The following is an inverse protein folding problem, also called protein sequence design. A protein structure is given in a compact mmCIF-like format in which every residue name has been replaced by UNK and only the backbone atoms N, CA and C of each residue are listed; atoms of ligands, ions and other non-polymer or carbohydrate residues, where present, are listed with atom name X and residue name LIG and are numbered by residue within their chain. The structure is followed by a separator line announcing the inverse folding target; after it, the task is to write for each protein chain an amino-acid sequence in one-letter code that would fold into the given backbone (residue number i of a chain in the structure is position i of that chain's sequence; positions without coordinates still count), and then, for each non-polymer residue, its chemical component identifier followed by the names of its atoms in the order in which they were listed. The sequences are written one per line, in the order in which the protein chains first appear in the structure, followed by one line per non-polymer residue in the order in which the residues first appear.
data_IF_856050108530
#
_entry.id   IF_856050108530
#
_cell.length_a   1.000
_cell.length_b   1.000
_cell.length_c   1.000
_cell.angle_alpha   90.00
_cell.angle_beta   90.00
_cell.angle_gamma   90.00
#
_symmetry.space_group_name_H-M   'P 1'
#
loop_
_entity.id
_entity.type
_entity.pdbx_description
1 polymer ?
#
# COMPACT_ATOMS: atom_id res chain seq x y z
N UNK A 1 -4.66 8.27 25.97
CA UNK A 1 -4.12 6.99 26.36
C UNK A 1 -4.34 6.13 25.67
N UNK A 2 -5.27 5.02 25.34
CA UNK A 2 -5.44 4.05 24.48
C UNK A 2 -5.37 4.68 23.11
N UNK A 3 -5.95 5.20 22.14
CA UNK A 3 -5.29 5.84 20.78
C UNK A 3 -3.79 5.97 20.88
N UNK A 4 -2.92 6.61 21.75
CA UNK A 4 -1.09 6.71 21.43
C UNK A 4 -1.28 4.90 21.48
N UNK A 5 -1.55 4.29 22.72
CA UNK A 5 -1.24 3.17 23.04
C UNK A 5 -1.86 1.71 21.60
N UNK A 6 -2.73 1.92 21.11
CA UNK A 6 -2.80 1.42 19.59
C UNK A 6 -1.63 1.91 18.61
N UNK A 7 -1.51 3.37 18.45
CA UNK A 7 -1.00 3.70 17.56
C UNK A 7 0.99 2.86 17.82
N UNK A 8 1.16 3.23 18.92
CA UNK A 8 2.54 2.62 19.73
C UNK A 8 2.41 0.63 19.27
N UNK A 9 1.44 -0.17 18.77
CA UNK A 9 1.08 -1.33 18.68
C UNK A 9 0.81 -1.16 17.53
N UNK A 10 0.75 -0.37 16.58
CA UNK A 10 -0.29 -0.90 15.17
C UNK A 10 0.52 -1.91 14.24
N UNK A 11 1.56 -2.14 13.99
CA UNK A 11 2.12 -3.52 13.42
C UNK A 11 2.03 -4.58 13.96
N UNK A 12 1.37 -4.90 15.17
CA UNK A 12 1.05 -6.16 15.61
C UNK A 12 -0.81 -5.80 15.43
N UNK A 13 -1.32 -4.74 15.81
CA UNK A 13 -2.60 -4.95 15.32
C UNK A 13 -3.09 -5.35 14.66
N UNK A 14 -2.91 -4.43 13.29
CA UNK A 14 -3.30 -4.67 12.04
C UNK A 14 -3.38 -6.08 11.11
N UNK A 15 -2.09 -7.23 11.59
CA UNK A 15 -2.60 -8.38 11.20
C UNK A 15 -3.29 -8.98 12.34
N UNK A 16 -3.79 -8.76 13.27
CA UNK A 16 -4.84 -9.08 14.22
C UNK A 16 -6.50 -8.64 13.51
N UNK A 17 -6.53 -7.04 13.35
CA UNK A 17 -7.63 -6.36 12.20
C UNK A 17 -7.82 -7.72 11.28
N UNK A 18 -6.97 -8.04 10.68
CA UNK A 18 -7.50 -8.80 9.11
C UNK A 18 -8.11 -10.21 9.81
N UNK A 19 -7.42 -10.94 11.39
CA UNK A 19 -7.81 -12.10 11.53
C UNK A 19 -8.92 -12.16 11.92
N UNK A 20 -9.56 -10.59 12.58
CA UNK A 20 -10.77 -10.29 13.09
C UNK A 20 -11.93 -10.22 12.22
N UNK A 21 -11.64 -9.37 11.17
CA UNK A 21 -12.51 -9.37 9.86
C UNK A 21 -12.50 -10.85 8.65
N UNK A 22 -11.46 -11.71 9.26
CA UNK A 22 -11.59 -13.04 8.84
C UNK A 22 -13.04 -13.63 9.50
N UNK A 23 -12.50 -13.99 11.10
CA UNK A 23 -13.87 -14.43 11.81
C UNK A 23 -15.03 -13.95 12.11
N UNK A 24 -15.23 -12.68 11.88
CA UNK A 24 -16.35 -11.48 12.17
C UNK A 24 -16.73 -11.63 10.44
N UNK A 25 -17.44 -12.09 9.56
CA UNK A 25 -17.81 -11.92 8.05
C UNK A 25 -18.95 -11.20 8.22
N UNK A 26 -19.97 -10.77 9.32
CA UNK A 26 -20.71 -9.61 8.96
C UNK A 26 -19.94 -8.16 9.63
N UNK A 27 -19.12 -7.70 10.19
CA UNK A 27 -18.18 -6.60 10.46
C UNK A 27 -17.79 -6.49 9.06
N UNK A 28 -16.75 -7.45 9.15
CA UNK A 28 -15.97 -6.94 7.55
C UNK A 28 -16.71 -6.62 6.42
N UNK A 29 -17.86 -7.36 6.24
CA UNK A 29 -18.97 -6.92 5.27
C UNK A 29 -19.14 -5.38 5.63
N UNK A 30 -20.22 -4.68 6.33
CA UNK A 30 -20.15 -3.81 7.11
C UNK A 30 -19.14 -2.68 6.70
N UNK A 31 -18.19 -2.80 7.00
CA UNK A 31 -16.81 -1.82 7.17
C UNK A 31 -16.35 -2.12 5.28
N UNK A 32 -16.50 -3.01 4.58
CA UNK A 32 -16.04 -2.84 3.08
C UNK A 32 -17.09 -1.92 1.96
N UNK A 33 -18.68 -1.66 3.13
CA UNK A 33 -19.34 -0.72 2.12
C UNK A 33 -18.32 0.40 2.70
N UNK A 34 -17.64 1.06 3.23
CA UNK A 34 -16.95 2.84 3.79
C UNK A 34 -15.90 2.67 3.56
N UNK A 35 -15.50 1.33 2.96
CA UNK A 35 -13.94 1.18 2.45
C UNK A 35 -13.42 2.41 1.98
N UNK A 36 -14.19 2.95 0.58
CA UNK A 36 -13.62 3.73 0.04
C UNK A 36 -13.95 5.44 0.89
N UNK A 37 -15.17 6.07 1.37
CA UNK A 37 -15.06 7.06 2.53
C UNK A 37 -13.56 6.79 3.75
N UNK A 38 -13.49 5.75 4.09
CA UNK A 38 -12.14 5.73 4.36
C UNK A 38 -11.10 5.83 4.15
N UNK A 39 -10.58 5.51 3.11
CA UNK A 39 -9.68 5.82 1.84
C UNK A 39 -9.37 7.37 1.65
N UNK A 40 -10.84 8.03 1.64
CA UNK A 40 -10.78 9.53 1.21
C UNK A 40 -10.07 10.42 2.44
N UNK A 41 -10.95 9.71 3.82
CA UNK A 41 -10.00 10.41 4.70
C UNK A 41 -8.72 10.08 5.32
N UNK A 42 -8.30 9.20 4.82
CA UNK A 42 -7.26 8.60 5.28
C UNK A 42 -6.09 9.36 4.25
N UNK A 43 -6.18 9.47 3.29
CA UNK A 43 -5.25 9.83 2.09
C UNK A 43 -5.29 11.76 2.51
N UNK A 44 -6.53 12.24 2.94
CA UNK A 44 -6.60 13.60 3.38
C UNK A 44 -6.09 13.82 4.34
N UNK A 45 -6.31 13.39 5.56
CA UNK A 45 -5.55 13.66 7.10
C UNK A 45 -3.78 12.80 6.59
N UNK A 46 -3.46 11.69 5.67
CA UNK A 46 -2.40 11.97 5.86
C UNK A 46 -1.54 13.14 4.67
N UNK A 47 -1.91 13.48 3.78
CA UNK A 47 -1.54 14.55 3.01
C UNK A 47 -1.69 15.70 4.01
N UNK A 48 -2.48 16.32 5.13
CA UNK A 48 -2.43 17.02 5.56
C UNK A 48 -1.30 17.09 6.93
N UNK A 49 -1.33 16.20 7.32
CA UNK A 49 0.01 15.82 8.78
C UNK A 49 1.54 16.20 8.11
N UNK A 50 1.43 16.49 6.64
CA UNK A 50 3.08 15.99 6.21
C UNK A 50 3.39 17.42 6.01
N UNK A 51 4.81 17.77 6.24
CA UNK A 51 5.35 18.84 5.77
C UNK A 51 5.43 18.61 4.37
N UNK A 52 4.53 19.63 3.33
CA UNK A 52 4.70 20.13 2.49
C UNK A 52 6.02 20.56 1.71
N UNK A 53 6.56 21.79 2.18
CA UNK A 53 7.93 22.23 2.09
C UNK A 53 9.24 20.94 1.56
N UNK A 54 9.29 20.21 3.08
CA UNK A 54 10.28 19.04 3.00
C UNK A 54 9.78 17.89 1.94
N UNK A 55 8.42 17.71 1.93
CA UNK A 55 7.94 16.43 0.69
C UNK A 55 8.17 16.82 -1.03
N UNK A 56 7.84 18.57 -1.33
CA UNK A 56 8.20 18.85 -2.45
C UNK A 56 9.58 19.15 -3.16
N UNK A 57 10.48 19.06 -2.40
CA UNK A 57 12.10 18.88 -2.19
C UNK A 57 12.11 17.54 -2.55
N UNK A 58 11.91 16.70 -1.87
CA UNK A 58 12.21 14.90 -2.05
C UNK A 58 11.65 14.46 -3.25
N UNK A 59 9.85 15.28 -3.14
CA UNK A 59 9.45 15.07 -4.71
C UNK A 59 10.17 15.48 -6.05
N UNK A 60 10.69 16.30 -5.91
CA UNK A 60 11.86 17.19 -6.90
C UNK A 60 12.65 15.88 -8.06
N UNK A 61 13.21 15.32 -6.59
CA UNK A 61 14.54 14.16 -6.99
C UNK A 61 13.75 13.22 -8.33
N UNK A 62 14.46 12.99 -9.22
CA UNK A 62 14.32 11.99 -10.23
C UNK A 62 14.50 10.32 -9.51
N UNK A 63 15.07 10.30 -8.50
CA UNK A 63 15.30 8.58 -7.51
C UNK A 63 13.83 8.34 -7.27
N UNK A 64 13.28 9.05 -6.88
CA UNK A 64 11.73 9.02 -6.46
C UNK A 64 10.87 8.31 -7.31
N UNK A 65 11.23 9.47 -8.48
CA UNK A 65 10.20 8.66 -9.94
C UNK A 65 10.74 7.13 -10.49
N UNK A 66 12.32 7.37 -10.36
CA UNK A 66 12.30 6.46 -11.11
C UNK A 66 12.04 4.42 -10.19
N UNK A 67 12.07 5.10 -8.52
CA UNK A 67 11.20 4.02 -8.08
C UNK A 67 10.04 3.57 -8.43
N UNK A 68 9.15 4.75 -8.58
CA UNK A 68 7.45 5.03 -8.57
C UNK A 68 7.06 4.19 -9.82
N UNK A 69 8.07 4.36 -10.84
CA UNK A 69 7.60 3.57 -12.13
C UNK A 69 8.57 2.28 -12.21
N UNK A 70 9.17 2.37 -11.45
CA UNK A 70 9.86 0.47 -11.37
C UNK A 70 8.87 -0.18 -10.31
N UNK A 71 8.57 0.26 -9.47
CA UNK A 71 7.44 -0.44 -8.13
C UNK A 71 6.42 -0.68 -8.86
N UNK A 72 5.57 0.31 -9.71
CA UNK A 72 3.78 0.01 -9.99
C UNK A 72 4.15 -0.50 -11.55
N UNK A 73 4.92 0.62 -12.49
CA UNK A 73 5.46 -0.09 -14.07
C UNK A 73 5.88 -1.67 -13.84
N UNK A 74 7.34 -1.34 -13.64
CA UNK A 74 8.48 -2.55 -13.99
C UNK A 74 7.62 -3.70 -13.16
N UNK A 75 7.58 -3.77 -11.63
CA UNK A 75 6.85 -4.50 -11.28
C UNK A 75 5.48 -5.39 -11.94
N UNK A 76 4.30 -4.48 -12.52
CA UNK A 76 3.44 -4.97 -12.82
C UNK A 76 4.17 -5.78 -14.01
N UNK A 77 4.79 -5.58 -15.16
CA UNK A 77 5.08 -6.29 -16.25
C UNK A 77 6.18 -7.37 -15.94
N UNK A 78 6.94 -7.51 -14.80
CA UNK A 78 7.16 -8.78 -14.38
C UNK A 78 6.39 -9.53 -14.00
N UNK A 79 5.56 -9.39 -13.65
CA UNK A 79 4.61 -10.29 -13.02
C UNK A 79 3.48 -10.59 -13.79
N UNK A 80 3.23 -9.85 -14.95
CA UNK A 80 2.66 -10.62 -15.95
C UNK A 80 3.63 -11.14 -17.06
N UNK A 81 4.74 -10.78 -17.44
CA UNK A 81 5.69 -12.01 -17.92
C UNK A 81 5.64 -13.75 -17.45
N UNK A 82 5.75 -12.99 -16.02
CA UNK A 82 6.17 -14.48 -14.89
C UNK A 82 5.16 -15.59 -14.95
N UNK A 83 4.27 -14.47 -14.20
CA UNK A 83 2.79 -15.34 -14.39
C UNK A 83 2.27 -16.01 -15.82
N UNK A 84 2.20 -15.05 -17.03
CA UNK A 84 1.64 -16.04 -18.39
C UNK A 84 3.06 -17.02 -18.82
N UNK A 85 4.25 -16.95 -18.07
CA UNK A 85 5.06 -17.43 -18.51
C UNK A 85 4.91 -19.11 -18.13
N UNK A 86 3.97 -18.85 -16.54
CA UNK A 86 4.01 -20.26 -15.79
C UNK A 86 2.35 -20.90 -15.89
N UNK A 87 2.08 -20.10 -17.33
CA UNK A 87 0.66 -20.35 -17.70
C UNK A 87 -0.56 -20.14 -16.78
N UNK A 88 -0.49 -18.79 -16.42
CA UNK A 88 -1.84 -17.93 -15.56
C UNK A 88 -2.39 -17.31 -16.70
N UNK A 89 -3.64 -17.68 -16.67
CA UNK A 89 -4.54 -16.40 -17.79
C UNK A 89 -5.41 -15.35 -17.17
N UNK A 90 -6.47 -15.18 -17.84
CA UNK A 90 -7.91 -14.25 -17.63
C UNK A 90 -7.73 -13.73 -16.10
N UNK A 91 -8.76 -13.91 -15.84
CA UNK A 91 -8.91 -13.06 -14.21
C UNK A 91 -7.53 -13.18 -13.41
N UNK A 92 -7.04 -13.95 -13.42
CA UNK A 92 -5.85 -14.63 -12.10
C UNK A 92 -4.62 -13.60 -12.67
N UNK A 93 -4.51 -13.52 -13.61
CA UNK A 93 -3.56 -12.90 -14.94
C UNK A 93 -3.89 -11.45 -14.38
N UNK A 94 -4.82 -11.09 -14.62
CA UNK A 94 -5.13 -9.83 -14.12
C UNK A 94 -5.24 -9.11 -12.94
N UNK A 95 -5.82 -9.92 -11.98
CA UNK A 95 -5.69 -9.74 -10.68
C UNK A 95 -4.11 -9.77 -10.01
N UNK A 96 -2.83 -10.60 -10.19
CA UNK A 96 -1.08 -10.14 -10.34
C UNK A 96 -1.22 -9.55 -10.32
N UNK A 97 -1.40 -9.10 -11.85
CA UNK A 97 -0.72 -7.73 -12.79
C UNK A 97 -1.42 -6.76 -11.94
N UNK A 98 -2.59 -6.37 -11.72
CA UNK A 98 -2.87 -5.26 -10.72
C UNK A 98 -2.69 -5.30 -9.44
N UNK A 99 -2.75 -6.12 -8.79
CA UNK A 99 -1.47 -6.06 -7.43
C UNK A 99 -0.12 -5.54 -7.61
N UNK A 100 0.40 -6.12 -8.99
CA UNK A 100 1.93 -4.93 -9.05
C UNK A 100 1.62 -4.02 -9.14
N UNK A 101 0.41 -3.43 -10.23
CA UNK A 101 0.22 -2.13 -10.53
C UNK A 101 0.36 -1.18 -9.23
N UNK A 102 -0.68 -1.54 -8.13
CA UNK A 102 -0.69 -0.89 -6.99
C UNK A 102 0.49 0.33 -6.49
N UNK A 103 -0.05 1.24 -6.12
CA UNK A 103 0.69 1.95 -5.38
C UNK A 103 1.61 2.00 -4.06
N UNK A 104 2.48 2.11 -3.17
CA UNK A 104 2.61 1.91 -1.99
C UNK A 104 1.33 2.18 -1.00
N UNK A 105 1.21 1.92 0.60
CA UNK A 105 0.42 1.90 0.96
C UNK A 105 0.86 3.44 1.61
N UNK A 106 -0.68 4.80 1.42
CA UNK A 106 0.05 5.89 2.74
C UNK A 106 0.19 6.03 3.91
N UNK A 107 0.17 4.92 4.60
CA UNK A 107 0.48 4.73 6.08
C UNK A 107 2.31 3.97 6.15
N UNK A 108 3.00 3.88 4.76
CA UNK A 108 4.18 3.02 4.88
C UNK A 108 5.07 4.50 5.25
N UNK A 109 5.05 5.96 5.51
CA UNK A 109 6.00 6.56 5.97
C UNK A 109 5.54 6.38 7.71
N UNK A 110 4.60 6.17 8.06
CA UNK A 110 4.51 5.75 9.59
C UNK A 110 4.98 4.03 9.77
N UNK A 111 5.61 3.53 8.98
CA UNK A 111 5.49 2.08 8.99
C UNK A 111 7.34 1.97 9.16
N UNK A 112 7.61 2.79 8.25
CA UNK A 112 9.06 3.10 8.53
C UNK A 112 9.38 3.65 9.15
N UNK A 113 8.38 4.70 10.21
CA UNK A 113 9.38 5.12 10.90
C UNK A 113 9.14 4.57 11.95
N UNK A 114 8.36 3.83 12.20
CA UNK A 114 8.13 2.69 13.23
C UNK A 114 9.29 1.58 13.44
N UNK A 115 9.82 1.54 12.49
CA UNK A 115 11.08 0.67 11.98
C UNK A 115 12.49 1.43 12.40
N UNK A 116 12.10 3.04 12.66
CA UNK A 116 13.56 3.30 13.08
C UNK A 116 14.03 4.15 11.94
N UNK A 117 13.41 4.51 10.82
CA UNK A 117 13.95 4.62 9.20
C UNK A 117 13.47 6.15 8.70
N UNK A 118 13.48 7.10 7.65
CA UNK A 118 13.00 7.79 7.21
C UNK A 118 11.99 7.85 6.90
N UNK A 119 10.99 8.57 7.26
CA UNK A 119 9.36 8.44 6.54
C UNK A 119 9.31 9.66 5.61
N UNK A 120 9.52 10.39 5.49
CA UNK A 120 9.82 11.51 4.88
C UNK A 120 10.55 11.16 3.42
N UNK A 121 11.08 10.31 3.27
CA UNK A 121 11.45 9.31 2.14
C UNK A 121 10.61 8.39 1.86
N UNK A 122 10.36 7.46 2.94
CA UNK A 122 9.12 6.71 2.08
C UNK A 122 7.52 7.18 1.89
N UNK A 123 7.46 8.24 2.26
CA UNK A 123 6.33 9.47 2.11
C UNK A 123 6.45 9.52 0.35
N UNK A 124 7.41 10.03 0.03
CA UNK A 124 7.76 11.10 -1.19
C UNK A 124 7.46 9.68 -2.05
N UNK A 125 8.21 8.83 -2.04
CA UNK A 125 8.40 7.62 -2.68
C UNK A 125 6.66 7.21 -2.63
N UNK A 126 5.82 7.15 -1.61
CA UNK A 126 4.39 6.76 -1.94
C UNK A 126 3.76 7.67 -2.79
N UNK A 127 3.75 8.73 -2.61
CA UNK A 127 3.14 10.20 -3.61
C UNK A 127 3.24 9.68 -5.01
N UNK A 128 4.56 9.41 -5.49
CA UNK A 128 4.83 9.82 -6.45
C UNK A 128 4.83 8.20 -7.19
N UNK A 129 3.84 7.38 -6.46
CA UNK A 129 3.78 5.71 -7.03
C UNK A 129 2.41 6.32 -7.26
N UNK A 130 1.84 7.14 -6.04
CA UNK A 130 0.39 7.11 -6.61
C UNK A 130 0.38 7.55 -7.62
N UNK A 131 0.86 8.67 -7.51
CA UNK A 131 0.60 9.35 -9.11
C UNK A 131 0.66 8.53 -10.43
N UNK A 132 1.72 7.70 -10.23
CA UNK A 132 1.89 6.93 -11.60
C UNK A 132 0.88 6.07 -11.51
N UNK A 133 0.43 5.12 -10.32
CA UNK A 133 -0.09 4.12 -10.22
C UNK A 133 -1.52 4.60 -11.29
N UNK A 134 -2.44 5.28 -11.75
CA UNK A 134 -3.34 5.16 -12.46
C UNK A 134 -2.98 4.62 -13.94
N UNK A 135 -2.00 5.37 -14.37
CA UNK A 135 -1.53 5.38 -15.49
C UNK A 135 -1.10 3.51 -15.51
N UNK A 136 -0.18 3.42 -14.95
CA UNK A 136 -0.06 1.47 -15.08
C UNK A 136 -1.58 0.85 -14.96
N UNK A 137 -2.30 1.07 -14.04
CA UNK A 137 -3.26 -0.02 -13.74
C UNK A 137 -4.34 -0.04 -15.17
N UNK A 138 -5.03 1.48 -15.73
CA UNK A 138 -4.92 1.49 -16.93
C UNK A 138 -4.44 0.79 -18.15
N UNK A 139 -2.96 0.67 -18.08
CA UNK A 139 -2.48 0.21 -19.59
C UNK A 139 -2.44 -1.24 -19.14
N UNK A 140 -3.05 -1.81 -17.52
CA UNK A 140 -3.00 -3.37 -17.09
C UNK A 140 -4.25 -3.94 -17.76
N UNK A 141 -5.41 -2.91 -17.41
CA UNK A 141 -6.58 -3.14 -17.64
C UNK A 141 -7.12 -2.95 -19.19
N UNK A 142 -6.06 -2.18 -19.95
CA UNK A 142 -6.24 -2.14 -21.51
C UNK A 142 -5.42 -3.46 -22.03
N UNK A 143 -4.17 -3.70 -21.08
CA UNK A 143 -3.43 -4.95 -22.06
C UNK A 143 -4.41 -6.24 -21.48
N UNK A 144 -4.41 -6.75 -21.12
CA UNK A 144 -5.20 -7.67 -20.17
C UNK A 144 -7.07 -8.24 -19.92
N UNK A 145 -7.63 -6.70 -19.96
CA UNK A 145 -9.02 -6.85 -19.63
C UNK A 145 -10.09 -7.13 -20.58
N UNK A 146 -10.53 -8.39 -19.87
CA UNK A 146 -11.42 -8.97 -21.16
C UNK A 146 -12.67 -8.11 -22.35
N UNK A 147 -12.56 -8.38 -23.61
CA UNK A 147 -13.78 -7.95 -24.17
C UNK A 147 -15.14 -7.21 -23.36
N UNK A 148 -15.46 -8.46 -22.96
CA UNK A 148 -16.56 -7.88 -22.04
C UNK A 148 -16.65 -7.40 -20.83
N UNK A 149 -15.84 -6.77 -20.40
CA UNK A 149 -15.24 -5.85 -19.64
C UNK A 149 -14.53 -4.52 -20.34
N UNK A 150 -16.50 -3.92 -20.77
CA UNK A 150 -16.47 -2.27 -21.06
C UNK A 150 -15.31 -1.88 -20.21
N UNK A 151 -14.64 -1.50 -20.35
CA UNK A 151 -13.40 0.04 -19.24
C UNK A 151 -14.45 1.21 -19.72
N UNK A 152 -15.21 1.53 -18.65
CA UNK A 152 -15.66 2.77 -18.26
C UNK A 152 -14.52 3.41 -18.45
N UNK A 153 -14.24 4.33 -19.09
CA UNK A 153 -12.89 5.31 -19.32
C UNK A 153 -13.59 6.54 -18.13
N UNK A 154 -14.57 7.04 -18.50
CA UNK A 154 -15.36 8.13 -17.57
C UNK A 154 -15.54 7.69 -16.31
N UNK A 155 -16.28 6.62 -16.06
CA UNK A 155 -15.84 5.93 -14.63
C UNK A 155 -14.92 5.99 -13.76
N UNK A 156 -13.82 5.44 -14.57
CA UNK A 156 -12.42 5.44 -14.01
C UNK A 156 -11.83 6.96 -13.50
N UNK A 157 -11.76 7.26 -14.74
CA UNK A 157 -11.20 9.19 -14.07
C UNK A 157 -12.46 10.00 -13.46
N UNK A 158 -13.79 9.88 -13.24
CA UNK A 158 -14.09 10.00 -12.09
C UNK A 158 -13.98 9.68 -11.00
N UNK A 159 -13.49 8.63 -10.75
CA UNK A 159 -12.97 7.86 -9.29
C UNK A 159 -11.65 8.23 -8.77
N UNK A 160 -10.96 8.27 -9.61
CA UNK A 160 -9.54 8.75 -9.81
C UNK A 160 -9.57 10.34 -9.28
N UNK A 161 -10.60 11.65 -9.79
CA UNK A 161 -10.83 12.38 -9.21
C UNK A 161 -11.54 12.46 -8.03
N UNK A 162 -12.06 11.87 -7.86
CA UNK A 162 -12.54 11.53 -6.30
C UNK A 162 -11.71 11.42 -5.06
N UNK A 163 -11.07 10.04 -5.01
CA UNK A 163 -10.52 9.46 -4.14
C UNK A 163 -8.87 9.28 -4.26
N UNK A 164 -8.10 10.45 -5.22
CA UNK A 164 -6.67 10.68 -5.04
C UNK A 164 -6.53 12.51 -5.27
N UNK A 165 -7.46 13.12 -6.35
CA UNK A 165 -7.23 14.63 -6.47
C UNK A 165 -7.95 15.37 -5.31
N UNK A 166 -9.08 14.95 -5.30
CA UNK A 166 -9.76 15.76 -4.10
C UNK A 166 -9.29 15.99 -2.63
N UNK A 167 -8.70 14.58 -2.13
CA UNK A 167 -8.70 14.71 -1.21
C UNK A 167 -7.37 15.81 -1.02
N UNK A 168 -5.82 15.34 -2.11
CA UNK A 168 -5.08 16.15 -2.14
C UNK A 168 -5.42 17.68 -2.13
N UNK A 169 -6.49 18.26 -3.17
CA UNK A 169 -6.85 19.63 -2.85
C UNK A 169 -7.26 19.96 -1.58
N UNK A 170 -8.21 19.70 -1.29
CA UNK A 170 -8.81 19.76 0.14
C UNK A 170 -7.92 20.29 0.95
N UNK A 171 -6.47 18.87 1.14
CA UNK A 171 -5.48 19.21 2.05
C UNK A 171 -4.52 20.47 1.85
N UNK A 172 -4.67 20.69 0.79
CA UNK A 172 -3.84 22.25 0.10
C UNK A 172 -4.87 23.45 0.36
N UNK A 173 -6.25 23.09 0.48
CA UNK A 173 -7.30 24.53 0.45
C UNK A 173 -6.88 24.50 2.15
N UNK A 174 -7.64 23.16 3.25
CA UNK A 174 -6.93 23.71 4.43
C UNK A 174 -5.91 24.05 4.93
N UNK A 175 -4.93 23.77 4.40
CA UNK A 175 -3.53 24.63 4.73
C UNK A 175 -3.12 25.99 4.30
N UNK A 176 -3.72 26.20 3.36
CA UNK A 176 -3.74 27.62 2.75
C UNK A 176 -4.89 28.57 3.82
N UNK A 177 -5.81 27.82 4.27
CA UNK A 177 -6.65 28.85 5.20
C UNK A 177 -6.20 28.72 6.78
N UNK A 178 -6.12 27.47 6.97
CA UNK A 178 -6.01 27.42 8.51
C UNK A 178 -4.21 27.40 8.92
N UNK A 179 -3.91 28.93 9.90
CA UNK A 179 -2.51 29.14 10.37
C UNK A 179 -1.82 27.92 10.66
N UNK A 180 -0.56 28.01 10.16
CA UNK A 180 0.48 26.11 10.55
C UNK A 180 0.54 25.87 12.12
N UNK A 181 0.13 26.70 12.71
CA UNK A 181 0.78 26.52 14.47
C UNK A 181 -0.79 25.98 14.56
N UNK A 182 -1.92 26.31 14.30
CA UNK A 182 -2.87 25.55 14.96
C UNK A 182 -2.46 23.89 14.06
N UNK A 183 -2.33 23.44 12.85
CA UNK A 183 -2.08 22.52 12.24
C UNK A 183 -1.16 21.73 12.58
N UNK A 184 0.28 22.47 13.28
CA UNK A 184 1.37 21.64 14.39
C UNK A 184 0.94 21.09 15.63
N UNK A 185 -0.18 21.90 16.24
CA UNK A 185 -0.69 21.14 17.64
C UNK A 185 -1.84 20.20 17.36
N UNK A 186 -2.44 19.85 16.06
CA UNK A 186 -3.27 18.91 15.99
C UNK A 186 -2.62 17.59 14.90
N UNK A 187 -1.05 17.84 14.32
CA UNK A 187 -0.68 16.48 14.45
C UNK A 187 -0.74 15.23 14.45
N UNK A 188 0.02 15.49 15.80
CA UNK A 188 -0.34 14.26 16.87
C UNK A 188 -1.24 13.22 16.50
N UNK A 189 -2.73 14.01 16.83
CA UNK A 189 -4.09 13.43 16.72
C UNK A 189 -4.49 13.12 15.39
N UNK A 190 -3.99 13.56 14.20
CA UNK A 190 -4.38 13.08 12.83
C UNK A 190 -3.73 11.99 12.88
N UNK A 191 -2.08 12.22 12.89
CA UNK A 191 -1.35 10.59 12.89
C UNK A 191 -2.18 9.49 13.78
N UNK A 192 -2.67 9.46 15.08
CA UNK A 192 -3.41 8.78 15.43
C UNK A 192 -4.91 8.32 15.31
N UNK A 193 -5.62 9.25 14.57
CA UNK A 193 -6.65 8.98 13.42
C UNK A 193 -6.48 8.28 12.69
N UNK A 194 -5.17 8.27 11.62
CA UNK A 194 -4.71 8.14 10.73
C UNK A 194 -4.68 6.40 10.94
N UNK A 195 -4.04 6.26 11.83
CA UNK A 195 -3.77 4.74 12.67
C UNK A 195 -5.15 3.83 12.40
N UNK A 196 -5.88 4.72 13.47
CA UNK A 196 -7.30 3.85 13.27
C UNK A 196 -8.34 3.88 11.83
N UNK A 197 -7.95 4.70 10.93
CA UNK A 197 -9.09 4.52 9.70
C UNK A 197 -7.45 3.18 9.10
N UNK A 198 -6.53 3.33 8.92
CA UNK A 198 -5.33 2.00 8.15
C UNK A 198 -6.30 0.88 8.96
N UNK A 199 -6.43 0.54 10.52
CA UNK A 199 -6.56 -0.43 10.98
C UNK A 199 -7.98 -1.33 10.19
N UNK A 200 -9.20 -0.32 10.06
CA UNK A 200 -10.40 -0.84 9.35
C UNK A 200 -10.41 -1.24 7.47
N UNK A 201 -8.86 -1.07 6.90
CA UNK A 201 -8.94 -1.65 5.28
C UNK A 201 -8.56 -3.07 5.87
N UNK A 202 -7.60 -3.47 6.36
CA UNK A 202 -7.52 -5.44 6.66
C UNK A 202 -8.78 -5.98 7.37
N UNK A 203 -9.46 -5.41 8.00
CA UNK A 203 -10.76 -5.96 8.31
C UNK A 203 -11.92 -6.09 7.84
N UNK A 204 -11.88 -4.58 6.47
CA UNK A 204 -12.90 -4.82 5.53
C UNK A 204 -12.81 -5.51 4.55
N UNK A 205 -11.65 -5.42 3.91
CA UNK A 205 -11.10 -6.37 2.66
C UNK A 205 -11.01 -7.85 2.97
N UNK A 206 -10.76 -8.23 4.20
CA UNK A 206 -11.13 -9.33 4.88
C UNK A 206 -12.34 -10.24 4.41
N UNK A 207 -14.00 -9.43 3.97
CA UNK A 207 -14.97 -10.34 3.47
C UNK A 207 -14.82 -10.58 2.48
N UNK A 208 -13.87 -10.80 1.03
CA UNK A 208 -13.90 -11.03 0.14
C UNK A 208 -12.94 -12.33 0.04
N UNK A 209 -12.13 -12.58 0.83
CA UNK A 209 -11.13 -13.59 1.18
C UNK A 209 -11.81 -14.56 2.17
N UNK A 210 -12.63 -13.96 3.21
CA UNK A 210 -13.83 -15.27 3.78
C UNK A 210 -14.51 -15.31 2.67
N UNK A 211 -15.24 -14.85 1.65
CA UNK A 211 -16.67 -15.14 0.63
C UNK A 211 -16.30 -16.59 0.05
N UNK A 212 -14.76 -16.20 -0.06
CA UNK A 212 -14.15 -17.36 -1.17
C UNK A 212 -13.71 -18.06 0.05
N UNK A 213 -13.04 -18.91 0.56
CA UNK A 213 -13.15 -19.25 1.69
C UNK A 213 -14.25 -20.17 2.09
N UNK A 214 -15.70 -19.63 2.03
CA UNK A 214 -16.69 -20.51 2.17
C UNK A 214 -17.37 -21.40 1.46
N UNK A 215 -17.04 -20.46 0.18
CA UNK A 215 -17.22 -21.59 -0.90
C UNK A 215 -16.46 -22.12 -1.26
N UNK A 216 -14.93 -21.95 -1.58
CA UNK A 216 -14.04 -22.81 -1.86
C UNK A 216 -12.69 -22.63 -0.85
N UNK A 217 -12.49 -23.22 0.09
CA UNK A 217 -11.32 -23.18 0.76
C UNK A 217 -10.06 -23.30 0.51
N UNK A 218 -10.04 -24.16 -0.63
CA UNK A 218 -8.64 -24.71 -1.41
C UNK A 218 -8.17 -23.81 -2.41
N UNK A 219 -9.23 -22.83 -2.76
CA UNK A 219 -8.81 -21.69 -3.93
C UNK A 219 -8.31 -20.57 -2.56
N UNK A 220 -9.24 -20.54 -1.73
CA UNK A 220 -8.75 -19.40 -0.46
C UNK A 220 -7.42 -19.53 -0.41
N UNK A 221 -7.03 -20.95 0.32
CA UNK A 221 -5.42 -21.19 0.67
C UNK A 221 -4.96 -20.90 -0.74
N UNK A 222 -4.65 -21.15 -1.36
CA UNK A 222 -3.93 -21.16 -2.72
C UNK A 222 -3.39 -19.38 -3.36
N UNK A 223 -4.87 -18.51 -2.91
CA UNK A 223 -4.69 -17.06 -2.47
C UNK A 223 -3.82 -16.85 -1.70
N UNK A 224 -4.10 -17.11 -0.57
CA UNK A 224 -3.23 -16.59 0.57
C UNK A 224 -1.65 -17.11 0.31
N UNK A 225 -1.94 -18.45 0.03
CA UNK A 225 -0.13 -18.74 -0.36
C UNK A 225 0.48 -17.59 -1.53
N UNK A 226 -0.26 -17.62 -2.92
CA UNK A 226 0.10 -16.53 -4.00
C UNK A 226 0.40 -15.02 -3.08
N UNK A 227 -0.25 -14.35 -2.70
CA UNK A 227 -0.52 -13.22 -1.35
C UNK A 227 0.73 -12.97 -0.65
N UNK A 228 1.07 -13.98 -0.27
CA UNK A 228 2.21 -14.36 0.56
C UNK A 228 3.56 -14.28 0.38
N UNK A 229 3.78 -15.28 -1.23
CA UNK A 229 4.36 -15.04 -1.84
C UNK A 229 5.10 -13.90 -2.49
N UNK A 230 4.00 -13.45 -2.92
CA UNK A 230 4.18 -12.14 -3.73
C UNK A 230 4.45 -10.80 -3.00
N UNK A 231 3.81 -10.53 -1.74
CA UNK A 231 4.59 -9.62 -0.64
C UNK A 231 6.30 -9.86 -0.51
N UNK A 232 6.23 -10.95 -0.28
CA UNK A 232 8.27 -11.47 -0.09
C UNK A 232 8.67 -11.14 -1.20
N UNK A 233 8.20 -11.28 -2.80
CA UNK A 233 8.93 -10.65 -4.16
C UNK A 233 8.81 -9.54 -4.01
N UNK A 234 7.68 -8.71 -3.73
CA UNK A 234 7.63 -7.21 -3.76
C UNK A 234 8.79 -6.71 -2.75
N UNK A 235 8.95 -6.77 -1.10
CA UNK A 235 9.99 -6.51 -0.35
C UNK A 235 11.41 -7.20 -0.45
N UNK A 236 11.56 -8.49 -0.99
CA UNK A 236 13.00 -8.90 -1.58
C UNK A 236 13.44 -8.18 -2.60
N UNK A 237 12.71 -8.21 -3.71
CA UNK A 237 13.49 -7.35 -5.39
C UNK A 237 13.49 -6.13 -4.98
N UNK A 238 12.87 -5.17 -3.59
CA UNK A 238 12.89 -3.95 -3.70
C UNK A 238 14.66 -3.70 -2.84
N UNK A 239 14.19 -4.31 -1.81
CA UNK A 239 15.32 -4.87 -0.76
C UNK A 239 17.00 -5.12 -1.57
N UNK A 240 16.91 -6.26 -2.53
CA UNK A 240 18.16 -6.57 -3.84
C UNK A 240 18.13 -5.24 -4.90
N UNK A 241 17.41 -4.36 -4.74
CA UNK A 241 17.33 -3.91 -6.12
C UNK A 241 18.06 -2.15 -5.25
N UNK A 242 18.09 -1.76 -4.12
CA UNK A 242 18.33 -0.43 -3.69
C UNK A 242 19.42 -0.80 -2.34
N UNK A 243 19.47 -1.98 -2.39
CA UNK A 243 20.64 -2.65 -1.47
C UNK A 243 22.17 -2.08 -1.79
N UNK A 244 22.32 -1.48 -2.98
CA UNK A 244 23.40 -1.04 -3.54
C UNK A 244 23.79 0.69 -3.31
N UNK A 245 22.57 1.22 -2.75
CA UNK A 245 22.36 2.42 -2.11
C UNK A 245 22.26 2.88 -0.88
N UNK A 246 22.72 1.65 0.13
CA UNK A 246 23.35 1.52 1.46
C UNK A 246 21.94 0.93 2.44
N UNK A 247 21.86 0.20 3.15
CA UNK A 247 21.09 -0.89 3.64
C UNK A 247 20.03 0.13 4.29
N UNK A 248 19.99 1.54 4.43
CA UNK A 248 18.83 2.20 5.23
C UNK A 248 17.93 2.37 4.13
N UNK A 249 18.21 2.62 2.85
CA UNK A 249 17.58 2.84 1.62
C UNK A 249 17.01 1.79 0.93
N UNK A 250 17.80 0.46 1.21
CA UNK A 250 16.98 -0.93 1.12
C UNK A 250 15.49 -0.85 1.98
N UNK A 251 15.90 -1.05 3.12
CA UNK A 251 14.94 -1.35 4.15
C UNK A 251 13.79 -0.40 3.79
N UNK A 252 14.16 0.81 3.24
CA UNK A 252 12.94 1.51 3.09
C UNK A 252 12.45 1.22 2.24
N UNK A 253 13.09 1.27 0.93
CA UNK A 253 12.27 0.38 -0.44
C UNK A 253 11.52 -0.42 -0.26
N UNK A 254 12.19 -1.69 0.58
CA UNK A 254 11.49 -2.90 0.67
C UNK A 254 9.93 -2.95 1.36
N UNK A 255 9.85 -1.93 2.39
CA UNK A 255 8.76 -1.48 2.90
C UNK A 255 7.81 -0.98 2.39
N UNK A 256 8.62 0.12 1.67
CA UNK A 256 7.62 1.09 0.82
C UNK A 256 6.84 0.04 -0.46
N UNK A 257 7.70 -0.84 -1.12
CA UNK A 257 7.34 -1.82 -2.04
C UNK A 257 6.16 -2.94 -1.79
N UNK A 258 6.78 -3.62 -0.53
CA UNK A 258 6.08 -4.28 0.13
C UNK A 258 4.56 -4.07 0.76
N UNK A 259 4.58 -2.90 1.41
CA UNK A 259 2.94 -2.19 1.07
C UNK A 259 2.70 -1.67 0.44
N UNK A 260 1.40 -2.47 -0.05
CA UNK A 260 0.55 -2.28 -1.15
C UNK A 260 -0.73 -1.36 -0.82
N UNK A 261 -1.11 -0.45 -1.40
CA UNK A 261 -2.27 0.01 -1.19
C UNK A 261 -3.41 -0.47 -1.84
N UNK A 262 -3.88 -1.57 -1.69
CA UNK A 262 -4.68 -2.35 -2.70
C UNK A 262 -6.10 -1.90 -2.24
N UNK A 263 -6.34 -1.32 -1.32
CA UNK A 263 -7.47 -0.40 -1.03
C UNK A 263 -7.92 0.53 -2.52
N UNK A 264 -6.69 1.75 -2.60
CA UNK A 264 -6.85 2.76 -3.17
C UNK A 264 -7.00 1.59 -4.98
N UNK A 265 -6.46 0.46 -5.18
CA UNK A 265 -6.40 0.11 -6.08
C UNK A 265 -8.05 -0.35 -6.38
N UNK A 266 -8.54 -1.17 -5.70
CA UNK A 266 -9.92 -1.27 -5.15
C UNK A 266 -10.67 -0.89 -5.52
N UNK A 267 -11.17 0.25 -5.15
CA UNK A 267 -11.40 1.90 -5.12
C UNK A 267 -11.75 2.33 -6.49
N UNK A 268 -10.69 2.15 -7.07
CA UNK A 268 -10.52 2.78 -8.46
C UNK A 268 -10.87 1.51 -9.46
N UNK A 269 -10.55 0.65 -9.46
CA UNK A 269 -10.50 -0.34 -10.46
C UNK A 269 -11.88 -1.84 -10.07
N UNK A 270 -12.16 -1.86 -9.12
CA UNK A 270 -13.27 -3.25 -8.70
C UNK A 270 -14.37 -3.36 -9.96
N UNK A 271 -14.68 -1.92 -10.60
CA UNK A 271 -15.84 -2.74 -11.55
C UNK A 271 -14.69 -3.50 -12.96
N UNK A 272 -13.63 -3.63 -12.88
CA UNK A 272 -13.27 -3.76 -14.01
C UNK A 272 -12.27 -5.08 -13.74
N UNK A 273 -11.65 -5.83 -12.54
CA UNK A 273 -10.79 -6.19 -12.30
C UNK A 273 -11.17 -7.58 -12.13
N UNK A 274 -12.42 -7.98 -12.47
CA UNK A 274 -12.85 -9.90 -12.49
C UNK A 274 -12.92 -9.99 -10.74
N UNK A 275 -13.55 -11.61 -10.83
CA UNK A 275 -13.51 -11.52 -9.73
C UNK A 275 -12.76 -12.44 -8.67
N UNK A 276 -11.43 -12.33 -9.01
CA UNK A 276 -10.63 -12.83 -8.26
C UNK A 276 -9.25 -11.65 -7.32
N UNK A 277 -9.87 -10.55 -8.34
CA UNK A 277 -9.11 -9.19 -7.65
C UNK A 277 -9.66 -9.07 -6.04
N UNK A 278 -10.63 -8.70 -5.87
CA UNK A 278 -11.35 -8.67 -4.02
C UNK A 278 -10.42 -9.91 -3.22
N UNK A 279 -10.76 -11.20 -3.55
CA UNK A 279 -10.46 -12.41 -2.95
C UNK A 279 -8.61 -12.26 -2.76
N UNK A 280 -7.88 -11.91 -3.88
CA UNK A 280 -6.48 -11.83 -3.50
C UNK A 280 -6.15 -10.43 -2.80
N UNK A 281 -6.98 -9.23 -2.79
CA UNK A 281 -6.79 -8.06 -2.04
C UNK A 281 -6.93 -8.47 -0.74
N UNK A 282 -7.87 -8.74 -0.22
CA UNK A 282 -8.48 -9.48 1.27
C UNK A 282 -6.85 -10.45 1.79
N UNK A 283 -6.49 -11.69 1.09
CA UNK A 283 -5.34 -12.94 1.14
C UNK A 283 -4.68 -11.49 1.38
N UNK A 284 -4.05 -10.55 0.66
CA UNK A 284 -2.90 -10.00 0.58
C UNK A 284 -2.59 -9.23 2.31
N UNK A 285 -3.88 -8.91 2.51
CA UNK A 285 -3.37 -8.18 4.19
C UNK A 285 -3.03 -8.65 5.10
N UNK A 286 -2.77 -9.85 5.02
CA UNK A 286 -2.30 -10.87 6.47
C UNK A 286 -0.62 -10.94 5.95
N UNK A 287 -0.18 -11.04 4.94
CA UNK A 287 1.49 -10.85 4.69
C UNK A 287 1.81 -9.59 4.69
N UNK A 288 0.84 -8.84 4.12
CA UNK A 288 2.07 -7.66 3.70
C UNK A 288 1.85 -6.78 5.34
N UNK A 289 1.09 -6.50 5.96
CA UNK A 289 1.06 -6.37 7.50
C UNK A 289 2.02 -7.10 8.46
N UNK A 290 2.63 -8.08 7.94
CA UNK A 290 3.77 -8.54 8.96
C UNK A 290 5.20 -8.44 8.53
N UNK A 291 5.23 -7.29 7.31
CA UNK A 291 6.44 -6.87 6.28
C UNK A 291 7.13 -6.03 7.44
N UNK A 292 6.86 -5.16 7.99
CA UNK A 292 7.03 -4.45 9.45
C UNK A 292 7.74 -5.34 10.03
N UNK A 293 7.45 -5.92 10.72
CA UNK A 293 7.77 -7.09 11.28
C UNK A 293 9.36 -7.58 11.07
N UNK A 294 9.38 -7.98 10.03
CA UNK A 294 10.77 -8.57 8.90
C UNK A 294 11.52 -7.27 9.02
N UNK A 295 11.12 -6.28 8.75
CA UNK A 295 11.60 -5.03 8.35
C UNK A 295 12.62 -4.66 10.11
N UNK A 296 12.03 -4.98 10.82
CA UNK A 296 12.22 -4.64 12.13
C UNK A 296 13.53 -5.83 12.78
N UNK A 297 13.29 -7.01 12.56
CA UNK A 297 13.98 -7.98 12.43
C UNK A 297 15.25 -7.58 12.01
N UNK A 298 15.43 -7.54 10.51
CA UNK A 298 16.68 -7.00 10.14
C UNK A 298 17.38 -5.93 10.23
N UNK A 299 16.49 -5.01 10.97
CA UNK A 299 17.33 -3.69 11.44
C UNK A 299 18.19 -4.06 12.36
N UNK A 300 17.60 -5.11 13.13
CA UNK A 300 18.02 -5.26 14.70
C UNK A 300 19.27 -6.21 14.28
N UNK A 301 19.32 -7.12 13.13
CA UNK A 301 20.35 -7.67 12.87
C UNK A 301 21.53 -6.69 12.83
N UNK A 302 21.33 -5.95 12.25
CA UNK A 302 22.10 -5.40 11.27
C UNK A 302 23.58 -3.80 12.22
N UNK A 303 22.66 -3.48 13.25
CA UNK A 303 23.01 -2.82 14.51
C UNK A 303 23.51 -3.46 15.78
N UNK A 304 23.62 -4.90 15.49
CA UNK A 304 24.47 -5.93 16.53
C UNK A 304 25.72 -6.12 15.67
N UNK A 305 26.04 -6.39 14.32
CA UNK A 305 26.81 -6.04 13.99
C UNK A 305 28.23 -4.98 14.05
N UNK A 306 29.32 -5.68 15.20
CA UNK A 306 30.47 -4.47 15.44
C UNK A 306 30.51 -3.74 13.86
N UNK A 307 30.54 -2.13 13.99
CA UNK A 307 31.09 -1.37 12.83
C UNK A 307 32.51 -1.72 12.89
N UNK A 308 33.22 -2.86 11.74
CA UNK A 308 34.21 -3.01 11.41
C UNK A 308 34.95 -1.36 11.00
N UNK A 309 35.66 -0.60 11.82
CA UNK A 309 36.39 0.77 11.64
C UNK A 309 37.51 0.48 10.62
N UNK A 310 37.70 -0.75 9.91
CA UNK A 310 39.04 -0.99 9.37
C UNK A 310 38.56 0.05 7.79
N UNK A 311 37.45 0.55 7.19
CA UNK A 311 37.59 0.45 6.35
C UNK A 311 37.19 2.37 5.58
N UNK A 312 38.08 3.41 6.14
CA UNK A 312 38.50 4.69 6.31
C UNK A 312 39.88 4.90 5.67
N UNK A 313 40.52 4.71 5.14
CA UNK A 313 42.08 5.40 4.32
C UNK A 313 41.74 5.62 2.56
#
# INVERSE_FOLDING_TARGET
MLLSFIARHSTLIMPVCAIVGFVFPNLSNAVLVYLSQILFFLMFFTLLGIDQYALLKRIATSYVWVFALLQSGGMSLALIVTAYALGVRDDWLLAIAGLGATAPLFGSGALVNAVGFDAQLATAKTIAATLIMPFTLLGVLWLLGNESSNLDVGLYVKRLLVYIFMPMLLAVGVRRFVPPAILLRYYPKIGQFNILLLMLFPLGLMAGFRTTFDHNPWQALLLLVLSSVLALVFYFTAYIIYRRLGYENAIVAALVCGGRNVLLSYTITVPFMGAVFLPLLGAFQLPMFCLPLLGKYMAKRHTTQPIDLKSGF
#
